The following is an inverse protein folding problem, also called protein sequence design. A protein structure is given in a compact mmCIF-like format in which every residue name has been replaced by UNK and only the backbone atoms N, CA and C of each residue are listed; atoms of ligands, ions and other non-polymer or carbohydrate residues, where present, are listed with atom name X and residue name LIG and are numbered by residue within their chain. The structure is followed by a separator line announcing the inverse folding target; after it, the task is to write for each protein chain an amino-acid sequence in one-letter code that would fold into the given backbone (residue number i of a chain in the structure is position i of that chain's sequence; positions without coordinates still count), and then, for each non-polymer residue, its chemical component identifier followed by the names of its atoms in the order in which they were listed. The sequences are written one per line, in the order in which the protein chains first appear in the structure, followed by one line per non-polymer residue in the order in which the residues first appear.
data_IF_773265002767
#
_entry.id   IF_773265002767
#
_cell.length_a   1.000
_cell.length_b   1.000
_cell.length_c   1.000
_cell.angle_alpha   90.00
_cell.angle_beta   90.00
_cell.angle_gamma   90.00
#
_symmetry.space_group_name_H-M   'P 1'
#
loop_
_entity.id
_entity.type
_entity.pdbx_description
1 polymer ?
#
# COMPACT_ATOMS: atom_id res chain seq x y z
N UNK A 1 28.83 -13.44 -113.58
CA UNK A 1 29.52 -14.72 -114.20
C UNK A 1 28.55 -14.32 -115.87
N UNK A 2 29.87 -14.43 -116.88
CA UNK A 2 30.21 -14.30 -118.04
C UNK A 2 28.90 -14.84 -118.62
N UNK A 3 27.98 -13.85 -119.59
CA UNK A 3 27.46 -14.68 -120.21
C UNK A 3 27.97 -15.05 -121.60
N UNK A 4 27.82 -16.72 -121.69
CA UNK A 4 28.35 -17.04 -123.12
C UNK A 4 27.31 -16.62 -123.89
N UNK A 5 28.34 -15.55 -124.45
CA UNK A 5 27.41 -14.63 -125.97
C UNK A 5 27.43 -16.16 -127.02
N UNK A 6 26.51 -16.59 -127.37
CA UNK A 6 26.34 -17.29 -128.58
C UNK A 6 26.86 -16.77 -129.53
N UNK A 7 28.23 -17.83 -130.19
CA UNK A 7 29.05 -17.76 -130.90
C UNK A 7 28.59 -16.74 -132.46
N UNK A 8 27.21 -17.31 -132.76
CA UNK A 8 26.50 -16.68 -133.84
C UNK A 8 26.16 -15.39 -133.84
N UNK A 9 25.60 -15.19 -132.17
CA UNK A 9 25.41 -13.86 -132.28
C UNK A 9 26.99 -12.53 -132.16
N UNK A 10 27.93 -12.97 -131.93
CA UNK A 10 29.18 -12.29 -131.29
C UNK A 10 29.83 -12.68 -133.00
N UNK A 11 29.85 -13.54 -133.72
CA UNK A 11 29.97 -13.66 -135.00
C UNK A 11 29.05 -12.27 -136.02
N UNK A 12 27.89 -12.00 -136.39
CA UNK A 12 26.93 -11.25 -136.15
C UNK A 12 27.15 -9.82 -135.99
N UNK A 13 27.40 -9.98 -134.75
CA UNK A 13 27.91 -8.63 -134.03
C UNK A 13 29.13 -8.13 -134.56
N UNK A 14 30.39 -8.67 -134.68
CA UNK A 14 31.22 -8.45 -135.15
C UNK A 14 31.22 -7.81 -137.08
N UNK A 15 30.84 -9.03 -137.40
CA UNK A 15 30.55 -8.80 -138.73
C UNK A 15 29.86 -7.60 -138.98
N UNK A 16 28.86 -6.80 -138.46
CA UNK A 16 27.82 -5.77 -138.13
C UNK A 16 29.46 -4.28 -137.82
N UNK A 17 30.17 -4.56 -137.00
CA UNK A 17 30.91 -3.53 -136.41
C UNK A 17 32.07 -3.51 -137.56
N UNK A 18 32.82 -4.81 -138.18
CA UNK A 18 33.50 -4.56 -139.39
C UNK A 18 32.99 -3.63 -140.67
N UNK A 19 31.62 -4.23 -140.80
CA UNK A 19 31.39 -3.39 -141.94
C UNK A 19 30.95 -1.76 -141.63
N UNK A 20 30.33 -1.68 -140.41
CA UNK A 20 30.58 0.02 -140.35
C UNK A 20 31.70 0.47 -140.28
N UNK A 21 32.80 -0.13 -139.87
CA UNK A 21 34.21 0.90 -140.08
C UNK A 21 34.55 0.87 -141.32
N UNK A 22 33.67 0.70 -142.54
CA UNK A 22 33.75 1.10 -143.71
C UNK A 22 34.31 -0.59 -144.49
N UNK A 23 34.42 -1.42 -144.34
CA UNK A 23 34.80 -2.93 -144.59
C UNK A 23 33.33 -3.50 -145.76
N UNK A 24 33.73 -3.48 -146.92
CA UNK A 24 32.47 -3.95 -147.75
C UNK A 24 31.95 -5.87 -147.04
N UNK A 25 31.01 -5.85 -147.07
CA UNK A 25 30.44 -7.31 -146.70
C UNK A 25 30.95 -8.59 -147.63
N UNK A 26 31.00 -8.13 -148.68
CA UNK A 26 31.86 -9.10 -149.39
C UNK A 26 33.37 -9.78 -149.35
N UNK A 27 34.08 -8.72 -148.57
CA UNK A 27 35.37 -9.23 -148.50
C UNK A 27 35.53 -9.48 -147.24
N UNK A 28 34.55 -9.64 -146.33
CA UNK A 28 34.74 -10.36 -144.77
C UNK A 28 35.53 -11.46 -144.99
N UNK A 29 36.17 -12.07 -144.24
CA UNK A 29 36.47 -13.65 -144.23
C UNK A 29 36.11 -14.20 -142.85
N UNK A 30 36.41 -15.33 -142.40
CA UNK A 30 36.23 -15.69 -141.72
C UNK A 30 37.49 -15.85 -140.39
N UNK A 31 38.61 -15.45 -141.21
CA UNK A 31 39.46 -15.51 -140.18
C UNK A 31 39.39 -13.87 -139.34
N UNK A 32 39.16 -12.93 -140.51
CA UNK A 32 38.47 -11.85 -139.83
C UNK A 32 37.55 -11.65 -138.50
N UNK A 33 37.05 -12.65 -138.71
CA UNK A 33 36.01 -12.43 -137.85
C UNK A 33 36.59 -13.76 -136.43
N UNK A 34 37.46 -14.68 -136.80
CA UNK A 34 38.08 -15.71 -135.59
C UNK A 34 39.14 -14.59 -134.94
N UNK A 35 39.92 -13.83 -135.69
CA UNK A 35 40.63 -12.71 -134.91
C UNK A 35 40.18 -12.06 -133.96
N UNK A 36 38.68 -11.32 -134.00
CA UNK A 36 38.00 -10.81 -132.84
C UNK A 36 37.64 -11.52 -132.21
N UNK A 37 36.80 -12.82 -132.47
CA UNK A 37 35.67 -13.07 -131.33
C UNK A 37 36.91 -14.44 -130.55
N UNK A 38 37.37 -14.93 -131.47
CA UNK A 38 39.02 -16.20 -130.75
C UNK A 38 38.18 -17.25 -129.94
N UNK A 39 36.90 -17.63 -130.45
CA UNK A 39 35.89 -18.21 -129.98
C UNK A 39 34.86 -18.95 -130.98
N UNK A 40 34.49 -20.28 -130.89
CA UNK A 40 33.10 -21.13 -131.62
C UNK A 40 34.31 -21.73 -133.15
N UNK A 41 33.35 -23.06 -133.66
CA UNK A 41 34.50 -23.51 -135.20
C UNK A 41 34.88 -22.34 -136.21
N UNK A 42 35.13 -22.42 -136.95
CA UNK A 42 35.47 -21.90 -138.29
C UNK A 42 34.28 -22.44 -139.11
N UNK A 43 33.85 -23.68 -139.04
CA UNK A 43 32.60 -24.09 -139.73
C UNK A 43 31.27 -23.08 -139.53
N UNK A 44 31.06 -22.96 -138.06
CA UNK A 44 29.64 -22.15 -137.62
C UNK A 44 29.89 -21.16 -137.80
N UNK A 45 31.22 -20.14 -137.64
CA UNK A 45 31.39 -19.03 -138.06
C UNK A 45 31.45 -18.39 -139.99
N UNK A 46 31.56 -19.89 -140.37
CA UNK A 46 31.58 -19.79 -141.70
C UNK A 46 29.89 -19.33 -142.34
N UNK A 47 29.48 -20.55 -141.79
CA UNK A 47 27.86 -20.72 -141.91
C UNK A 47 26.88 -19.30 -141.46
N UNK A 48 27.08 -18.78 -139.93
CA UNK A 48 26.44 -17.72 -139.95
C UNK A 48 27.27 -16.43 -140.81
N UNK A 49 28.27 -16.25 -141.00
CA UNK A 49 28.79 -15.02 -141.69
C UNK A 49 27.92 -15.41 -143.14
N UNK A 50 28.17 -16.59 -143.63
CA UNK A 50 27.57 -16.47 -145.01
C UNK A 50 25.79 -15.86 -144.64
N UNK A 51 24.88 -16.40 -144.14
CA UNK A 51 23.94 -15.66 -144.09
C UNK A 51 23.92 -14.75 -143.36
N UNK A 52 24.80 -13.84 -142.94
CA UNK A 52 24.44 -12.73 -142.46
C UNK A 52 24.88 -11.59 -143.84
N UNK A 53 25.91 -12.48 -144.72
CA UNK A 53 26.03 -11.69 -145.98
C UNK A 53 24.92 -11.63 -146.96
N UNK A 54 23.83 -12.92 -146.67
CA UNK A 54 23.07 -13.08 -147.78
C UNK A 54 21.82 -11.80 -147.24
N UNK A 55 21.51 -11.77 -145.87
CA UNK A 55 20.68 -10.98 -145.32
C UNK A 55 20.84 -9.45 -145.59
N UNK A 56 22.65 -9.15 -145.98
CA UNK A 56 23.19 -7.98 -146.05
C UNK A 56 22.58 -7.58 -147.74
N UNK A 57 23.10 -8.38 -148.52
CA UNK A 57 22.90 -8.37 -150.06
C UNK A 57 20.96 -7.91 -150.29
N UNK A 58 20.45 -9.24 -149.61
CA UNK A 58 18.56 -8.67 -149.76
C UNK A 58 18.62 -7.33 -148.99
N UNK A 59 18.91 -6.94 -147.69
CA UNK A 59 18.75 -5.47 -147.51
C UNK A 59 19.31 -4.61 -148.04
N UNK A 60 20.49 -4.80 -148.76
CA UNK A 60 20.98 -3.21 -149.63
C UNK A 60 20.18 -3.65 -150.68
N UNK A 61 19.73 -4.69 -151.47
CA UNK A 61 18.85 -4.86 -152.67
C UNK A 61 17.71 -4.21 -152.04
N UNK A 62 16.89 -4.13 -150.85
CA UNK A 62 15.68 -3.79 -150.37
C UNK A 62 15.51 -2.56 -150.66
N UNK A 63 17.22 -1.59 -149.76
CA UNK A 63 17.37 -0.38 -149.83
C UNK A 63 17.35 0.31 -151.18
N UNK A 64 17.89 0.04 -151.95
CA UNK A 64 18.24 0.35 -153.18
C UNK A 64 16.94 0.37 -154.01
N UNK A 65 16.01 -0.51 -153.83
CA UNK A 65 14.55 -0.59 -154.04
C UNK A 65 13.77 0.61 -154.16
N UNK A 66 14.16 1.24 -152.69
CA UNK A 66 13.08 2.28 -152.41
C UNK A 66 13.83 3.35 -153.18
N UNK A 67 12.99 4.35 -153.54
CA UNK A 67 13.10 6.30 -153.69
C UNK A 67 13.89 6.60 -152.42
N UNK A 68 14.85 7.45 -152.53
CA UNK A 68 15.75 8.10 -151.95
C UNK A 68 14.71 8.83 -150.79
N UNK A 69 13.74 9.85 -151.19
CA UNK A 69 12.94 10.15 -149.99
C UNK A 69 11.83 9.29 -149.83
N UNK A 70 11.03 8.22 -150.29
CA UNK A 70 10.67 7.13 -149.01
C UNK A 70 12.17 6.86 -148.17
N UNK A 71 12.88 6.27 -148.37
CA UNK A 71 14.25 6.02 -147.61
C UNK A 71 14.13 6.68 -145.97
N UNK A 72 15.00 8.24 -146.86
CA UNK A 72 15.07 9.23 -146.00
C UNK A 72 13.36 9.73 -144.81
N UNK A 73 12.19 9.52 -145.49
CA UNK A 73 11.03 9.49 -144.54
C UNK A 73 11.10 8.67 -143.85
N UNK A 74 11.22 7.26 -144.05
CA UNK A 74 11.19 6.48 -142.97
C UNK A 74 12.52 6.37 -142.09
N UNK A 75 13.83 6.55 -142.33
CA UNK A 75 14.53 6.92 -141.17
C UNK A 75 13.89 8.15 -140.56
N UNK A 76 13.92 9.32 -140.66
CA UNK A 76 12.49 10.18 -140.17
C UNK A 76 11.54 9.75 -138.99
N UNK A 77 11.20 9.23 -139.58
CA UNK A 77 9.94 8.52 -138.98
C UNK A 77 10.39 7.73 -138.20
N UNK A 78 11.67 6.73 -137.94
CA UNK A 78 11.82 5.77 -137.10
C UNK A 78 12.93 7.10 -136.05
N UNK A 79 13.02 8.14 -136.61
CA UNK A 79 14.22 8.85 -135.19
C UNK A 79 13.18 9.08 -134.54
N UNK A 80 12.27 10.07 -134.81
CA UNK A 80 10.90 10.59 -134.03
C UNK A 80 10.08 9.48 -133.41
N UNK A 81 10.16 8.25 -133.32
CA UNK A 81 9.39 7.16 -132.94
C UNK A 81 10.42 6.89 -131.43
N UNK A 82 11.66 6.74 -132.26
CA UNK A 82 12.67 6.85 -130.97
C UNK A 82 12.96 7.68 -129.89
N UNK A 83 12.57 8.59 -130.35
CA UNK A 83 12.82 9.77 -129.53
C UNK A 83 11.79 10.32 -128.42
N UNK A 84 10.48 9.62 -129.18
CA UNK A 84 8.98 9.63 -128.53
C UNK A 84 9.19 8.24 -127.38
N UNK A 85 9.77 7.96 -127.95
CA UNK A 85 9.37 6.45 -126.93
C UNK A 85 10.65 6.87 -125.75
N UNK A 86 11.98 6.91 -125.69
CA UNK A 86 12.55 7.84 -124.92
C UNK A 86 12.01 8.72 -123.94
N UNK A 87 11.22 9.37 -124.34
CA UNK A 87 10.75 10.78 -123.95
C UNK A 87 9.66 10.38 -122.89
N UNK A 88 8.89 9.24 -123.43
CA UNK A 88 8.16 8.43 -122.93
C UNK A 88 8.54 8.06 -121.37
N UNK A 89 9.67 6.57 -121.97
CA UNK A 89 10.23 6.55 -121.27
C UNK A 89 10.90 6.83 -120.11
N UNK A 90 11.37 7.74 -120.03
CA UNK A 90 12.05 8.95 -119.40
C UNK A 90 10.83 9.40 -117.72
N UNK A 91 9.79 9.67 -118.53
CA UNK A 91 8.61 10.56 -117.85
C UNK A 91 8.70 9.03 -116.95
N UNK A 92 7.70 7.78 -117.64
CA UNK A 92 7.20 6.50 -117.16
C UNK A 92 8.71 6.37 -115.64
N UNK A 93 10.00 6.19 -116.53
CA UNK A 93 10.83 5.96 -115.03
C UNK A 93 10.66 7.03 -113.86
N UNK A 94 10.50 7.95 -114.08
CA UNK A 94 10.96 9.70 -113.58
C UNK A 94 9.69 9.40 -112.11
N UNK A 95 8.38 9.14 -112.81
CA UNK A 95 7.15 8.80 -112.09
C UNK A 95 7.02 7.57 -111.24
N UNK A 96 7.52 6.52 -111.58
CA UNK A 96 8.09 5.27 -110.95
C UNK A 96 8.88 5.90 -109.36
N UNK A 97 9.93 6.18 -109.89
CA UNK A 97 11.24 6.64 -108.78
C UNK A 97 10.47 7.73 -107.85
N UNK A 98 9.95 8.82 -108.35
CA UNK A 98 9.00 9.54 -107.20
C UNK A 98 7.90 8.55 -106.80
N UNK A 99 6.90 7.68 -107.01
CA UNK A 99 6.36 6.90 -106.61
C UNK A 99 6.71 5.65 -105.32
N UNK A 100 7.93 5.42 -105.78
CA UNK A 100 8.51 4.43 -104.95
C UNK A 100 9.33 5.07 -103.68
N UNK A 101 9.91 6.57 -104.29
CA UNK A 101 10.18 7.33 -102.96
C UNK A 101 9.10 7.79 -101.88
N UNK A 102 8.01 7.95 -102.65
CA UNK A 102 6.64 8.12 -101.52
C UNK A 102 6.11 7.71 -100.58
N UNK A 103 6.11 6.00 -101.50
CA UNK A 103 5.81 4.84 -100.71
C UNK A 103 6.98 4.19 -99.49
N UNK A 104 8.32 4.49 -100.13
CA UNK A 104 9.53 4.56 -98.84
C UNK A 104 9.24 5.16 -98.00
N UNK A 105 8.84 6.97 -97.90
CA UNK A 105 8.52 7.60 -97.32
C UNK A 105 7.48 7.83 -96.36
N UNK A 106 6.13 7.26 -96.96
CA UNK A 106 5.24 6.96 -96.05
C UNK A 106 5.75 5.40 -94.86
N UNK A 107 6.12 4.62 -95.73
CA UNK A 107 6.08 3.31 -95.17
C UNK A 107 7.34 3.55 -93.89
N UNK A 108 8.22 4.49 -93.52
CA UNK A 108 8.95 5.02 -92.55
C UNK A 108 8.54 5.49 -91.61
N UNK A 109 7.69 6.67 -92.26
CA UNK A 109 7.14 7.38 -91.10
C UNK A 109 5.88 6.38 -90.83
N UNK A 110 5.22 5.56 -90.62
CA UNK A 110 4.52 4.35 -90.38
C UNK A 110 5.57 3.71 -89.31
N UNK A 111 6.45 3.52 -89.94
CA UNK A 111 7.25 2.72 -88.80
C UNK A 111 8.04 3.52 -87.34
N UNK A 112 7.90 4.55 -87.72
CA UNK A 112 8.42 5.32 -86.64
C UNK A 112 7.08 5.84 -85.65
N UNK A 113 6.13 6.02 -86.44
CA UNK A 113 5.18 5.45 -85.37
C UNK A 113 4.86 4.86 -84.51
N UNK A 114 4.66 3.42 -85.31
CA UNK A 114 4.67 2.10 -84.58
C UNK A 114 5.58 2.19 -83.61
N UNK A 115 6.68 2.41 -83.94
CA UNK A 115 8.12 1.94 -83.01
C UNK A 115 7.72 3.30 -81.29
N UNK A 116 6.98 4.08 -81.63
CA UNK A 116 6.73 5.14 -80.70
C UNK A 116 5.56 4.75 -79.95
N UNK A 117 4.97 4.40 -80.53
CA UNK A 117 3.35 4.00 -79.83
C UNK A 117 3.81 2.39 -79.12
N UNK A 118 4.67 1.63 -79.50
CA UNK A 118 5.11 0.46 -78.37
C UNK A 118 6.20 0.87 -77.82
N UNK A 119 6.86 2.05 -77.48
CA UNK A 119 8.16 2.51 -76.76
C UNK A 119 6.91 3.47 -75.44
N UNK A 120 5.44 3.86 -75.91
CA UNK A 120 4.22 4.38 -75.18
C UNK A 120 3.79 3.01 -74.35
N UNK A 121 3.43 1.73 -75.26
CA UNK A 121 3.13 0.43 -74.28
C UNK A 121 3.57 -0.06 -73.63
N UNK A 122 4.85 -0.02 -73.92
CA UNK A 122 6.00 -0.50 -72.76
C UNK A 122 6.46 0.43 -71.53
N UNK A 123 6.28 1.26 -72.16
CA UNK A 123 6.26 2.57 -70.91
C UNK A 123 5.05 2.25 -69.51
N UNK A 124 3.98 2.43 -70.10
CA UNK A 124 2.87 2.28 -69.51
C UNK A 124 2.47 0.63 -68.83
N UNK A 125 3.30 -0.48 -69.73
CA UNK A 125 3.01 -1.75 -69.01
C UNK A 125 4.06 -1.77 -67.87
N UNK A 126 5.41 -1.44 -68.06
CA UNK A 126 5.52 -1.01 -67.06
C UNK A 126 5.47 -0.04 -65.58
N UNK A 127 4.56 0.97 -65.86
CA UNK A 127 4.02 1.67 -64.72
C UNK A 127 3.10 0.89 -63.98
N UNK A 128 2.22 0.37 -65.05
CA UNK A 128 1.20 -0.83 -63.99
C UNK A 128 2.35 -1.72 -63.64
N UNK A 129 2.68 -2.51 -63.47
CA UNK A 129 3.64 -3.55 -62.96
C UNK A 129 4.01 -3.21 -61.46
N UNK A 130 4.86 -1.95 -61.74
CA UNK A 130 4.92 -0.98 -60.88
C UNK A 130 4.10 -0.63 -59.78
N UNK A 131 2.91 0.03 -60.19
CA UNK A 131 1.96 0.44 -59.46
C UNK A 131 1.05 -1.02 -58.67
N UNK A 132 1.37 -2.38 -59.43
CA UNK A 132 0.71 -3.54 -59.31
C UNK A 132 1.60 -3.55 -57.73
N UNK A 133 3.05 -3.82 -57.90
CA UNK A 133 3.63 -4.09 -56.62
C UNK A 133 3.93 -3.25 -55.44
N UNK A 134 3.42 -1.74 -56.21
CA UNK A 134 3.35 -1.08 -54.50
C UNK A 134 1.94 -1.33 -54.04
N UNK A 135 1.43 -1.55 -54.58
CA UNK A 135 -0.29 -1.72 -54.14
C UNK A 135 -0.42 -2.87 -53.20
N UNK A 136 0.61 -4.02 -53.76
CA UNK A 136 0.55 -5.08 -53.03
C UNK A 136 1.32 -4.71 -51.81
N UNK A 137 2.47 -4.30 -52.14
CA UNK A 137 3.49 -4.00 -50.92
C UNK A 137 2.38 -3.38 -49.83
N UNK A 138 1.91 -2.09 -50.07
CA UNK A 138 0.54 -1.19 -49.41
C UNK A 138 -0.25 -2.09 -48.67
N UNK A 139 -1.08 -3.42 -49.25
CA UNK A 139 -1.94 -3.91 -48.90
C UNK A 139 -1.02 -4.83 -47.52
N UNK A 140 -0.12 -5.72 -47.63
CA UNK A 140 0.85 -6.41 -46.75
C UNK A 140 1.18 -5.43 -46.18
N UNK A 141 1.55 -4.43 -45.58
CA UNK A 141 2.18 -3.08 -44.58
C UNK A 141 0.83 -2.96 -44.27
N UNK A 142 -0.17 -2.70 -44.43
CA UNK A 142 -2.24 -2.33 -44.11
C UNK A 142 -1.93 -3.66 -43.22
N UNK A 143 -1.93 -4.82 -43.35
CA UNK A 143 -2.28 -6.23 -42.74
C UNK A 143 -1.65 -6.75 -41.67
N UNK A 144 0.02 -5.87 -41.37
CA UNK A 144 0.70 -6.28 -40.43
C UNK A 144 0.71 -5.29 -39.35
N UNK A 145 -0.10 -3.76 -39.49
CA UNK A 145 -0.48 -2.64 -38.94
C UNK A 145 -1.69 -3.08 -38.36
N UNK A 146 -2.28 -4.15 -38.79
CA UNK A 146 -4.02 -4.17 -38.39
C UNK A 146 -3.46 -5.30 -37.40
N UNK A 147 -2.57 -6.43 -37.69
CA UNK A 147 -2.36 -7.62 -36.79
C UNK A 147 -1.68 -6.90 -35.86
N UNK A 148 -0.95 -6.12 -35.63
CA UNK A 148 -0.12 -5.55 -34.66
C UNK A 148 -1.31 -4.88 -34.11
N UNK A 149 -2.20 -3.80 -34.43
CA UNK A 149 -3.36 -3.30 -33.82
C UNK A 149 -4.43 -4.37 -33.27
N UNK A 150 -4.84 -5.85 -33.44
CA UNK A 150 -4.81 -6.34 -32.37
C UNK A 150 -4.80 -6.90 -31.38
N UNK A 151 -3.42 -7.27 -31.58
CA UNK A 151 -2.18 -7.62 -30.70
C UNK A 151 -2.18 -7.03 -29.54
N UNK A 152 -1.88 -5.48 -29.74
CA UNK A 152 -1.59 -4.50 -28.72
C UNK A 152 -3.01 -3.87 -28.32
N UNK A 153 -4.22 -4.36 -28.96
CA UNK A 153 -5.70 -4.20 -27.89
C UNK A 153 -5.61 -5.28 -27.12
N UNK A 154 -5.79 -6.30 -27.43
CA UNK A 154 -5.69 -7.70 -26.73
C UNK A 154 -5.04 -7.52 -25.71
N UNK A 155 -3.80 -7.61 -25.58
CA UNK A 155 -2.98 -6.63 -24.48
C UNK A 155 -2.98 -5.76 -23.49
N UNK A 156 -3.98 -5.22 -24.33
CA UNK A 156 -4.42 -4.03 -23.49
C UNK A 156 -5.16 -4.04 -22.03
N UNK A 157 -6.23 -5.17 -23.18
CA UNK A 157 -7.61 -5.93 -22.57
C UNK A 157 -6.97 -6.04 -21.44
N UNK A 158 -5.80 -6.94 -21.75
CA UNK A 158 -5.47 -8.17 -20.59
C UNK A 158 -4.95 -7.61 -19.24
N UNK A 159 -4.27 -6.34 -19.67
CA UNK A 159 -3.43 -5.84 -18.67
C UNK A 159 -4.80 -4.98 -18.07
N UNK A 160 -5.51 -4.74 -18.83
CA UNK A 160 -7.08 -3.85 -17.97
C UNK A 160 -7.77 -4.83 -16.74
N UNK A 161 -7.96 -6.55 -17.52
CA UNK A 161 -8.58 -6.98 -16.71
C UNK A 161 -7.18 -7.40 -15.27
N UNK A 162 -6.01 -7.31 -15.65
CA UNK A 162 -5.25 -7.75 -14.59
C UNK A 162 -5.30 -6.28 -13.34
N UNK A 163 -5.25 -5.42 -13.81
CA UNK A 163 -5.27 -4.00 -12.96
C UNK A 163 -6.46 -3.81 -12.30
N UNK A 164 -8.04 -4.15 -12.79
CA UNK A 164 -9.17 -4.42 -12.67
C UNK A 164 -9.16 -5.27 -11.22
N UNK A 165 -8.66 -6.77 -11.09
CA UNK A 165 -8.48 -7.65 -10.31
C UNK A 165 -7.82 -6.96 -9.49
N UNK A 166 -6.69 -6.79 -9.46
CA UNK A 166 -5.45 -6.08 -8.52
C UNK A 166 -6.18 -4.76 -7.57
N UNK A 167 -7.29 -4.04 -8.05
CA UNK A 167 -7.59 -3.05 -7.20
C UNK A 167 -8.84 -3.91 -6.68
N UNK A 168 -9.23 -5.25 -7.16
CA UNK A 168 -10.63 -5.92 -6.37
C UNK A 168 -9.40 -6.20 -5.07
N UNK A 169 -8.68 -7.01 -5.45
CA UNK A 169 -7.91 -7.70 -4.30
C UNK A 169 -7.25 -6.72 -3.36
N UNK A 170 -6.83 -5.84 -3.83
CA UNK A 170 -6.48 -4.57 -2.71
C UNK A 170 -7.13 -3.88 -2.06
N UNK A 171 -8.74 -3.87 -2.61
CA UNK A 171 -10.09 -3.34 -1.69
C UNK A 171 -10.39 -4.24 -0.91
N UNK A 172 -10.20 -5.59 -1.02
CA UNK A 172 -10.82 -6.75 -0.26
C UNK A 172 -10.04 -6.96 1.10
N UNK A 173 -8.37 -6.86 0.81
CA UNK A 173 -7.22 -6.37 2.09
C UNK A 173 -7.35 -5.66 2.63
N UNK A 174 -7.71 -4.39 2.46
CA UNK A 174 -8.30 -3.45 3.15
C UNK A 174 -9.19 -3.25 4.15
N UNK A 175 -10.10 -3.72 3.41
CA UNK A 175 -11.60 -4.18 3.91
C UNK A 175 -11.51 -5.01 5.64
N UNK A 176 -10.65 -6.30 5.13
CA UNK A 176 -9.95 -7.37 6.03
C UNK A 176 -9.06 -6.50 6.80
N UNK A 177 -8.58 -5.89 6.97
CA UNK A 177 -7.22 -4.72 7.96
C UNK A 177 -8.30 -3.94 8.80
N UNK A 178 -9.20 -3.16 7.67
CA UNK A 178 -9.97 -2.62 8.65
C UNK A 178 -10.94 -3.32 9.79
N UNK A 179 -11.65 -4.48 8.80
CA UNK A 179 -12.44 -4.99 10.11
C UNK A 179 -11.59 -5.69 11.25
N UNK A 180 -10.17 -5.99 11.23
CA UNK A 180 -9.27 -6.56 11.78
C UNK A 180 -8.98 -5.93 12.98
N UNK A 181 -8.48 -4.38 12.59
CA UNK A 181 -8.19 -2.89 13.32
C UNK A 181 -9.67 -2.90 14.40
N UNK A 182 -10.78 -2.74 13.48
CA UNK A 182 -12.12 -2.45 14.48
C UNK A 182 -12.26 -3.44 15.59
N UNK A 183 -12.20 -4.51 15.31
CA UNK A 183 -12.25 -6.09 16.27
C UNK A 183 -11.16 -6.17 17.06
N UNK A 184 -9.99 -5.62 17.13
CA UNK A 184 -8.92 -5.41 17.97
C UNK A 184 -9.22 -3.90 18.83
N UNK A 185 -9.99 -3.31 18.19
CA UNK A 185 -10.13 -1.70 18.74
C UNK A 185 -11.54 -2.16 20.35
N UNK A 186 -12.75 -2.57 19.04
CA UNK A 186 -13.81 -3.43 20.03
C UNK A 186 -13.14 -3.86 21.40
N UNK A 187 -12.64 -4.72 21.28
CA UNK A 187 -11.87 -5.61 22.44
C UNK A 187 -11.04 -4.91 23.26
N UNK A 188 -10.19 -4.14 23.04
CA UNK A 188 -9.72 -3.44 23.82
C UNK A 188 -10.35 -2.34 24.43
N UNK A 189 -11.28 -1.58 23.59
CA UNK A 189 -12.43 -0.65 24.79
C UNK A 189 -12.91 -1.75 25.84
N UNK A 190 -13.64 -3.07 25.51
CA UNK A 190 -14.45 -3.78 26.31
C UNK A 190 -13.30 -3.84 27.31
N UNK A 191 -12.11 -4.43 27.09
CA UNK A 191 -10.99 -5.04 28.22
C UNK A 191 -10.77 -3.39 29.50
N UNK A 192 -11.36 -2.51 28.91
CA UNK A 192 -10.77 -1.06 29.56
C UNK A 192 -12.05 -1.13 30.26
N UNK A 193 -13.44 -1.02 29.43
CA UNK A 193 -14.13 -1.26 30.04
C UNK A 193 -14.75 -1.96 31.36
N UNK A 194 -14.66 -3.03 31.11
CA UNK A 194 -14.45 -4.00 32.24
C UNK A 194 -13.22 -4.04 33.32
N UNK A 195 -12.62 -3.42 33.13
CA UNK A 195 -10.83 -2.92 34.06
C UNK A 195 -12.14 -1.83 34.89
N UNK A 196 -12.04 -0.55 34.15
CA UNK A 196 -12.94 0.76 35.08
C UNK A 196 -14.28 -0.36 35.42
N UNK A 197 -15.14 -1.02 35.64
CA UNK A 197 -15.57 -1.22 36.33
C UNK A 197 -15.35 -2.08 37.66
N UNK A 198 -14.11 -3.11 36.92
CA UNK A 198 -13.64 -3.93 38.56
C UNK A 198 -13.24 -2.93 39.89
N UNK A 199 -12.56 -1.74 38.90
CA UNK A 199 -11.55 -0.51 39.98
C UNK A 199 -12.67 0.25 40.60
N UNK A 200 -14.07 0.20 39.85
CA UNK A 200 -15.31 1.04 40.46
C UNK A 200 -15.58 0.11 41.74
N UNK A 201 -15.69 -1.03 42.11
CA UNK A 201 -16.16 -1.95 42.42
C UNK A 201 -14.84 -2.53 43.74
N UNK A 202 -13.71 -2.26 43.62
CA UNK A 202 -12.87 -2.02 44.19
C UNK A 202 -12.70 -0.90 45.34
N UNK A 203 -13.48 0.17 44.88
CA UNK A 203 -13.38 1.59 45.50
C UNK A 203 -14.85 1.61 45.89
N UNK A 204 -15.92 0.78 45.60
CA UNK A 204 -16.97 0.99 46.42
C UNK A 204 -16.72 -0.31 47.85
N UNK A 205 -16.15 -1.44 47.44
CA UNK A 205 -15.81 -2.10 48.57
C UNK A 205 -14.99 -1.47 49.75
N UNK A 206 -13.68 -0.83 49.15
CA UNK A 206 -12.97 -0.31 50.33
C UNK A 206 -13.70 1.07 50.97
N UNK A 207 -14.33 1.61 49.88
CA UNK A 207 -15.15 2.58 51.63
C UNK A 207 -15.93 2.44 52.36
N UNK A 208 -16.67 1.01 51.91
CA UNK A 208 -17.80 0.34 52.73
C UNK A 208 -16.61 -0.95 53.64
N UNK A 209 -15.85 -0.27 53.89
CA UNK A 209 -14.99 -1.18 54.58
C UNK A 209 -14.20 0.05 55.55
N UNK A 210 -14.04 1.10 55.31
CA UNK A 210 -13.70 2.16 55.92
C UNK A 210 -14.93 2.91 56.46
N UNK A 211 -16.09 3.01 55.75
CA UNK A 211 -17.25 3.15 56.32
C UNK A 211 -17.56 2.31 58.00
N UNK A 212 -17.15 1.09 57.84
CA UNK A 212 -17.50 0.08 58.47
C UNK A 212 -17.07 0.53 59.93
N UNK A 213 -15.10 0.31 59.40
CA UNK A 213 -13.94 0.76 60.18
C UNK A 213 -14.52 1.84 61.19
N UNK A 214 -14.56 2.59 60.45
CA UNK A 214 -14.98 4.29 61.55
C UNK A 214 -16.51 4.41 62.08
N UNK A 215 -17.43 3.57 61.51
CA UNK A 215 -18.36 3.30 62.67
C UNK A 215 -18.10 1.89 63.74
N UNK A 216 -17.47 1.22 63.88
CA UNK A 216 -17.03 0.69 64.88
C UNK A 216 -15.55 1.62 65.71
N UNK A 217 -15.11 2.22 65.28
CA UNK A 217 -14.50 3.12 65.88
C UNK A 217 -14.83 3.98 66.81
N UNK A 218 -16.41 4.65 66.07
CA UNK A 218 -17.10 5.52 66.85
C UNK A 218 -17.91 4.81 67.94
N UNK A 219 -18.42 3.70 67.69
CA UNK A 219 -19.16 2.67 69.00
C UNK A 219 -17.69 2.14 69.75
N UNK A 220 -16.62 2.12 69.91
CA UNK A 220 -15.30 1.77 70.57
C UNK A 220 -15.08 3.08 71.66
N UNK A 221 -15.56 4.63 70.65
CA UNK A 221 -15.16 5.72 71.28
C UNK A 221 -16.42 5.41 72.56
N UNK A 222 -17.48 5.66 71.89
CA UNK A 222 -18.89 5.36 72.78
C UNK A 222 -18.97 4.89 74.09
N UNK A 223 -18.67 3.50 73.67
CA UNK A 223 -18.74 2.47 74.84
C UNK A 223 -17.45 2.73 75.82
N UNK A 224 -16.14 3.22 75.53
CA UNK A 224 -15.26 3.58 76.10
C UNK A 224 -15.72 4.68 76.99
N UNK A 225 -16.34 5.46 76.41
CA UNK A 225 -17.18 6.80 77.52
C UNK A 225 -17.77 6.51 78.48
N UNK A 226 -18.93 5.51 77.82
CA UNK A 226 -19.60 5.10 78.86
C UNK A 226 -18.99 4.07 79.93
N UNK A 227 -18.09 3.33 79.84
CA UNK A 227 -17.20 2.76 80.77
C UNK A 227 -16.33 4.22 81.56
N UNK A 228 -15.72 4.91 80.88
CA UNK A 228 -15.12 6.01 81.86
C UNK A 228 -16.45 6.49 82.50
N UNK A 229 -17.52 7.03 82.26
CA UNK A 229 -18.80 7.88 83.21
C UNK A 229 -19.26 7.06 84.47
N UNK A 230 -19.20 5.42 83.89
CA UNK A 230 -19.43 4.36 85.21
C UNK A 230 -17.89 4.71 85.99
N UNK A 231 -16.76 4.47 85.78
CA UNK A 231 -15.30 4.25 86.25
C UNK A 231 -15.67 5.49 87.39
N UNK A 232 -16.13 6.82 86.64
CA UNK A 232 -15.85 8.11 87.34
C UNK A 232 -17.19 8.17 88.45
N UNK A 233 -18.01 7.81 88.32
CA UNK A 233 -19.45 7.39 88.98
C UNK A 233 -19.16 6.36 90.11
N UNK A 234 -18.22 5.00 90.12
CA UNK A 234 -17.98 4.23 91.40
C UNK A 234 -16.65 5.13 91.69
N UNK A 235 -15.89 5.82 91.34
CA UNK A 235 -14.74 6.69 92.11
C UNK A 235 -15.42 7.72 92.69
N UNK A 236 -16.47 8.51 92.22
CA UNK A 236 -17.02 9.48 93.38
C UNK A 236 -17.93 8.44 94.75
N UNK A 237 -18.75 7.69 94.24
CA UNK A 237 -19.25 7.06 95.37
C UNK A 237 -18.29 6.51 96.22
N UNK A 238 -17.13 5.54 96.39
CA UNK A 238 -15.79 4.88 96.75
C UNK A 238 -15.22 6.42 98.07
N UNK A 239 -15.18 7.75 96.67
CA UNK A 239 -14.75 8.84 97.43
C UNK A 239 -15.58 9.31 98.96
N UNK A 240 -17.14 9.19 98.39
CA UNK A 240 -17.98 9.15 99.46
C UNK A 240 -18.31 8.69 100.40
N UNK A 241 -17.75 7.25 100.28
CA UNK A 241 -17.61 6.23 101.48
C UNK A 241 -16.64 6.45 102.06
N UNK A 242 -15.40 6.95 101.87
CA UNK A 242 -14.27 7.26 102.37
C UNK A 242 -14.31 8.43 103.16
N UNK A 243 -15.31 9.50 102.51
CA UNK A 243 -15.46 10.36 103.29
C UNK A 243 -16.55 10.49 104.36
N UNK A 244 -17.11 9.45 104.32
CA UNK A 244 -18.27 8.82 105.45
C UNK A 244 -17.64 7.68 106.36
N UNK A 245 -16.27 6.86 106.13
CA UNK A 245 -16.03 6.44 106.93
C UNK A 245 -14.76 7.22 107.69
N UNK A 246 -14.30 8.23 107.37
CA UNK A 246 -13.64 9.44 107.53
C UNK A 246 -14.37 9.94 108.61
N UNK A 247 -15.38 10.97 108.46
CA UNK A 247 -16.27 11.17 109.23
C UNK A 247 -17.01 10.31 110.33
N UNK A 248 -17.16 9.01 109.99
CA UNK A 248 -17.81 8.20 111.84
C UNK A 248 -16.33 7.51 112.12
N UNK A 249 -14.67 7.85 111.35
CA UNK A 249 -13.74 7.64 112.77
C UNK A 249 -13.49 8.62 113.39
N UNK A 250 -14.08 10.15 112.44
CA UNK A 250 -13.97 11.54 113.37
C UNK A 250 -15.02 11.30 114.81
N UNK A 251 -15.77 10.56 114.70
CA UNK A 251 -16.83 10.72 115.53
C UNK A 251 -16.82 9.48 116.42
N UNK A 252 -16.18 8.45 116.23
CA UNK A 252 -15.58 7.23 116.99
C UNK A 252 -14.66 7.77 117.98
N UNK A 253 -13.44 8.84 117.27
CA UNK A 253 -12.56 9.39 117.74
C UNK A 253 -12.79 10.18 119.27
N UNK A 254 -14.16 11.35 118.52
CA UNK A 254 -14.72 11.83 119.54
C UNK A 254 -15.14 11.21 120.66
N UNK A 255 -15.96 10.74 120.54
CA UNK A 255 -16.74 9.29 121.62
C UNK A 255 -16.41 8.76 122.28
N UNK A 256 -14.64 7.90 121.56
CA UNK A 256 -13.11 7.45 122.41
C UNK A 256 -12.77 8.66 123.31
N UNK A 257 -13.01 9.79 123.03
CA UNK A 257 -12.15 11.22 123.49
C UNK A 257 -13.34 11.47 125.07
N UNK A 258 -14.67 11.39 124.53
CA UNK A 258 -15.61 12.15 125.64
C UNK A 258 -15.64 10.56 126.88
N UNK A 259 -15.42 9.39 126.38
CA UNK A 259 -15.63 8.28 127.38
C UNK A 259 -14.26 8.02 128.55
N UNK A 260 -13.08 8.75 127.24
CA UNK A 260 -12.20 8.48 128.44
C UNK A 260 -12.12 9.24 129.54
N UNK A 261 -12.92 10.69 128.89
CA UNK A 261 -12.50 12.02 129.91
C UNK A 261 -13.75 11.60 131.21
N UNK A 262 -15.05 10.74 130.29
CA UNK A 262 -16.04 10.43 132.02
C UNK A 262 -15.44 9.57 132.72
N UNK A 263 -14.38 8.60 132.07
CA UNK A 263 -13.93 7.51 133.04
C UNK A 263 -12.87 8.09 133.87
N UNK A 264 -11.97 9.42 133.28
CA UNK A 264 -10.82 10.18 134.30
C UNK A 264 -12.31 10.87 135.58
N UNK A 265 -12.87 11.42 134.92
CA UNK A 265 -14.21 11.77 136.27
C UNK A 265 -14.89 10.80 137.17
N UNK A 266 -15.19 9.53 136.47
CA UNK A 266 -15.27 8.96 137.50
C UNK A 266 -14.64 8.21 138.42
N UNK A 267 -13.23 8.11 137.92
CA UNK A 267 -12.22 7.92 138.89
C UNK A 267 -12.14 8.61 139.70
N UNK A 268 -11.80 10.36 139.03
CA UNK A 268 -11.69 11.13 140.15
C UNK A 268 -12.51 11.00 141.15
N UNK A 269 -14.03 11.20 140.96
CA UNK A 269 -15.26 11.02 142.05
C UNK A 269 -15.03 9.94 142.90
N UNK A 270 -14.56 9.04 142.44
CA UNK A 270 -14.35 7.34 143.40
C UNK A 270 -12.96 8.05 144.20
N UNK A 271 -12.59 8.33 143.78
CA UNK A 271 -11.31 9.14 144.79
C UNK A 271 -11.83 9.77 146.19
N UNK A 272 -12.39 10.87 145.57
CA UNK A 272 -13.21 11.76 146.33
C UNK A 272 -14.31 11.23 147.33
N UNK A 273 -14.76 10.20 146.84
CA UNK A 273 -15.61 9.56 147.59
C UNK A 273 -14.45 8.80 148.83
N UNK A 274 -13.66 7.87 148.38
CA UNK A 274 -12.64 6.95 149.20
C UNK A 274 -12.05 7.73 150.35
N UNK A 275 -11.87 9.53 149.91
CA UNK A 275 -11.35 9.98 150.98
C UNK A 275 -12.04 10.38 152.30
N UNK A 276 -13.50 10.68 151.51
CA UNK A 276 -14.84 11.15 152.52
C UNK A 276 -14.89 9.59 153.72
N UNK A 277 -15.45 8.76 152.96
CA UNK A 277 -14.98 7.33 153.70
C UNK A 277 -13.90 7.56 154.60
N UNK A 278 -12.84 7.30 154.71
CA UNK A 278 -11.71 7.68 155.49
C UNK A 278 -11.89 8.53 156.57
N UNK A 279 -12.41 9.75 156.46
CA UNK A 279 -12.46 11.19 157.00
C UNK A 279 -13.86 10.75 158.08
N UNK A 280 -14.90 9.90 157.61
CA UNK A 280 -16.03 9.30 158.54
C UNK A 280 -15.36 8.35 159.75
N UNK A 281 -14.80 7.28 158.95
CA UNK A 281 -14.47 6.25 159.94
C UNK A 281 -13.61 6.49 161.22
N UNK A 282 -12.46 7.57 160.71
CA UNK A 282 -11.82 8.26 161.74
C UNK A 282 -12.90 9.11 163.05
N UNK A 283 -13.59 10.13 161.88
CA UNK A 283 -14.95 10.36 163.43
C UNK A 283 -15.54 9.35 163.86
N UNK A 284 -15.98 8.30 163.33
CA UNK A 284 -16.34 7.38 163.79
C UNK A 284 -15.65 6.21 165.76
N UNK A 285 -14.58 6.41 164.96
CA UNK A 285 -14.00 5.98 166.01
C UNK A 285 -13.25 6.85 167.37
N UNK A 286 -12.86 8.14 166.84
CA UNK A 286 -12.98 9.35 167.87
C UNK A 286 -13.98 9.33 168.79
N UNK A 287 -15.80 8.95 168.19
CA UNK A 287 -16.31 9.32 168.89
C UNK A 287 -17.07 7.86 170.36
N UNK A 288 -16.53 6.35 169.83
CA UNK A 288 -16.32 5.54 170.53
C UNK A 288 -15.40 5.33 171.38
N UNK A 289 -14.22 5.95 171.57
CA UNK A 289 -13.18 6.41 172.44
C UNK A 289 -13.85 7.42 173.51
N UNK A 290 -14.47 8.74 172.86
CA UNK A 290 -15.26 8.90 174.10
C UNK A 290 -16.07 8.67 175.05
N UNK A 291 -16.77 7.73 173.85
CA UNK A 291 -18.52 7.16 175.09
C UNK A 291 -17.36 6.14 176.06
N UNK A 292 -15.94 5.32 175.66
CA UNK A 292 -15.88 4.64 176.62
C UNK A 292 -14.79 5.53 178.00
N UNK A 293 -15.13 6.50 177.69
CA UNK A 293 -14.01 7.13 178.90
C UNK A 293 -14.85 8.06 179.63
N UNK A 294 -16.45 8.20 179.11
CA UNK A 294 -17.64 8.67 179.88
C UNK A 294 -18.40 8.35 180.73
N UNK A 295 -18.45 6.49 180.32
CA UNK A 295 -18.41 5.05 181.20
C UNK A 295 -17.51 5.26 182.55
N UNK A 296 -16.55 5.15 182.47
CA UNK A 296 -15.04 4.88 183.44
C UNK A 296 -15.40 5.97 184.45
N UNK A 297 -15.57 7.14 184.13
CA UNK A 297 -16.04 7.78 184.78
C UNK A 297 -17.69 8.19 185.86
N UNK A 298 -18.77 7.27 184.97
CA UNK A 298 -19.25 7.23 186.30
C UNK A 298 -19.63 6.03 186.90
N UNK A 299 -18.65 4.91 187.01
CA UNK A 299 -18.78 3.75 187.76
C UNK A 299 -17.69 4.23 189.04
N UNK A 300 -17.27 4.98 188.98
CA UNK A 300 -16.31 6.02 190.20
C UNK A 300 -16.58 6.31 190.61
N UNK A 301 -18.32 7.26 190.33
CA UNK A 301 -19.00 8.52 191.13
C UNK A 301 -20.20 7.44 192.44
N UNK A 302 -20.09 6.18 191.82
CA UNK A 302 -21.29 5.09 192.87
C UNK A 302 -20.34 4.63 193.96
N UNK A 303 -19.22 4.49 193.99
CA UNK A 303 -18.36 3.94 194.90
C UNK A 303 -18.16 5.03 196.26
N UNK A 304 -18.57 6.21 195.45
CA UNK A 304 -17.78 6.93 196.85
C UNK A 304 -19.35 7.51 197.93
N UNK A 305 -20.58 7.50 197.03
CA UNK A 305 -21.70 7.69 197.54
C UNK A 305 -21.92 6.25 199.03
N UNK A 306 -21.58 5.65 198.75
CA UNK A 306 -21.56 3.81 199.87
C UNK A 306 -20.23 4.14 201.05
N UNK A 307 -19.59 4.79 201.21
CA UNK A 307 -18.46 5.29 202.20
C UNK A 307 -19.38 6.35 202.85
N UNK A 308 -19.93 7.28 203.04
CA UNK A 308 -20.47 8.45 203.76
C UNK A 308 -21.41 8.33 204.78
N UNK A 309 -22.30 7.16 204.63
CA UNK A 309 -23.32 6.88 205.57
C UNK A 309 -22.65 5.90 206.79
N UNK A 310 -21.81 5.55 206.49
CA UNK A 310 -21.25 4.51 207.67
C UNK A 310 -20.53 4.92 208.76
N UNK A 311 -20.33 6.75 209.08
CA UNK A 311 -19.63 7.00 209.58
C UNK A 311 -19.81 7.82 210.83
N UNK A 312 -21.42 7.39 211.32
CA UNK A 312 -21.74 8.35 212.31
C UNK A 312 -23.16 7.64 212.93
N UNK A 313 -23.46 6.60 213.09
CA UNK A 313 -24.33 6.37 214.24
C UNK A 313 -23.05 6.22 215.85
N UNK A 314 -23.28 7.41 216.62
CA UNK A 314 -23.30 7.39 217.99
C UNK A 314 -21.82 6.59 218.48
N UNK A 315 -20.97 7.05 219.55
CA UNK A 315 -20.35 6.19 220.94
C UNK A 315 -21.75 5.25 221.27
N UNK A 316 -21.82 3.86 221.01
CA UNK A 316 -21.62 2.94 222.12
C UNK A 316 -22.45 1.46 221.17
N UNK A 317 -21.56 0.81 221.21
CA UNK A 317 -21.64 -1.33 221.49
C UNK A 317 -21.62 -1.59 219.83
N UNK A 318 -21.41 -1.91 219.47
CA UNK A 318 -19.84 -3.06 219.98
C UNK A 318 -19.24 -4.35 218.92
N UNK A 319 -17.85 -4.77 218.97
CA UNK A 319 -17.44 -6.05 218.77
C UNK A 319 -17.90 -6.37 217.85
N UNK A 320 -16.36 -7.79 217.56
CA UNK A 320 -15.44 -7.37 216.71
C UNK A 320 -14.84 -8.70 215.78
N UNK A 321 -13.75 -7.77 215.23
CA UNK A 321 -12.99 -8.89 214.64
C UNK A 321 -13.19 -10.30 213.47
N UNK A 322 -12.31 -11.27 213.54
CA UNK A 322 -10.99 -10.50 212.04
C UNK A 322 -10.97 -11.57 210.79
N UNK A 323 -10.12 -11.28 209.84
CA UNK A 323 -9.25 -12.28 209.31
C UNK A 323 -10.10 -13.54 208.27
N UNK A 324 -8.93 -13.44 207.32
CA UNK A 324 -7.61 -13.25 207.24
C UNK A 324 -7.43 -14.38 205.50
N UNK A 325 -6.72 -14.39 204.83
CA UNK A 325 -5.61 -15.10 203.39
C UNK A 325 -6.39 -14.53 202.30
#
# INVERSE_FOLDING_TARGET
MARTSDTRTLTRETAAILAAEGRAPHTLTVDQIYEVIRQGSRTTINDELKRWKAERIQADALASTLPPAIAESMRALWAAAVDQGMQQFAVERDTLTEAREAALASWREQGELLAQMQAQQDTLTEQVTALRAALEKAQHARADVEAARAVAAAEAMTLRDTLDRERHDRAQDRAEAHGRLEAVHATHQAALTEQAQAFRDELNRATERLQHSEAQMLKQIDDARVIQRRAETHLTKVQEQNTGLRTELAELRQRTRRDQQELAAAQHTLTALRSRLVETEALAAARERALITQTAQAEAAQRVIGTLEAALQRPRRGRPQPSAS
#
